data_IF_181410405045
#
_entry.id   IF_181410405045
#
_cell.length_a   1.000
_cell.length_b   1.000
_cell.length_c   1.000
_cell.angle_alpha   90.00
_cell.angle_beta   90.00
_cell.angle_gamma   90.00
#
_symmetry.space_group_name_H-M   'P 1'
#
loop_
_entity.id
_entity.type
_entity.pdbx_description
1 polymer ?
#
# COMPACT_ATOMS: atom_id res chain seq x y z
N UNK A 1 1.63 12.09 -10.18
CA UNK A 1 1.23 11.30 -10.82
C UNK A 1 0.53 10.71 -10.28
N UNK A 2 -0.09 9.69 -10.34
CA UNK A 2 -0.79 9.05 -9.54
C UNK A 2 -1.55 7.30 -10.25
N UNK A 3 -2.04 6.68 -9.69
CA UNK A 3 -2.45 4.96 -10.01
C UNK A 3 -4.20 5.50 -10.03
N UNK A 4 -5.06 5.12 -11.01
CA UNK A 4 -6.10 4.90 -11.32
C UNK A 4 -6.43 3.84 -11.89
N UNK A 5 -7.79 3.35 -11.64
CA UNK A 5 -8.43 2.20 -11.71
C UNK A 5 -9.23 2.24 -13.18
N UNK A 6 -8.73 1.09 -13.69
CA UNK A 6 -9.32 1.02 -15.38
C UNK A 6 -10.45 0.50 -15.02
N UNK A 7 -10.97 -0.20 -14.57
CA UNK A 7 -12.35 -0.54 -14.41
C UNK A 7 -12.66 -0.57 -12.60
N UNK A 8 -13.89 -1.32 -12.36
CA UNK A 8 -14.92 -1.27 -11.12
C UNK A 8 -13.69 -1.99 -10.47
N UNK A 9 -13.32 -2.25 -9.05
CA UNK A 9 -12.75 -2.82 -8.17
C UNK A 9 -13.56 -3.51 -7.11
N UNK A 10 -13.71 -4.42 -6.90
CA UNK A 10 -13.91 -5.07 -5.85
C UNK A 10 -13.19 -4.74 -4.20
N UNK A 11 -13.94 -4.68 -2.89
CA UNK A 11 -13.24 -4.62 -1.96
C UNK A 11 -12.38 -6.15 -1.93
N UNK A 12 -11.58 -5.72 -1.09
CA UNK A 12 -10.95 -6.99 -1.18
C UNK A 12 -9.81 -7.59 -1.86
N UNK A 13 -9.89 -7.00 -3.27
CA UNK A 13 -9.07 -7.49 -4.18
C UNK A 13 -7.42 -6.97 -4.05
N UNK A 14 -6.56 -8.08 -3.86
CA UNK A 14 -5.25 -7.99 -4.04
C UNK A 14 -5.14 -7.23 -5.56
N UNK A 15 -3.92 -6.28 -5.78
CA UNK A 15 -3.70 -5.57 -6.85
C UNK A 15 -1.81 -5.79 -6.80
N UNK A 16 -1.55 -6.03 -5.82
CA UNK A 16 -0.05 -6.69 -6.01
C UNK A 16 0.98 -6.33 -5.38
N UNK A 17 2.01 -6.61 -5.30
CA UNK A 17 3.59 -6.04 -5.07
C UNK A 17 3.80 -4.65 -4.99
N UNK A 18 3.48 -3.80 -3.80
CA UNK A 18 4.44 -2.49 -3.72
C UNK A 18 5.69 -2.57 -3.46
N UNK A 19 6.25 -3.01 -2.22
CA UNK A 19 7.17 -3.46 -1.89
C UNK A 19 8.08 -4.80 -1.51
N UNK A 20 9.98 -5.03 -2.32
CA UNK A 20 10.07 -6.08 -1.87
C UNK A 20 11.55 -5.56 -0.88
N UNK A 21 11.71 -6.49 -0.23
CA UNK A 21 13.04 -6.52 0.69
C UNK A 21 14.34 -7.22 0.17
N UNK A 22 15.01 -5.98 -0.53
CA UNK A 22 16.65 -6.60 -0.90
C UNK A 22 17.90 -6.33 -0.17
N UNK A 23 18.33 -6.67 0.40
CA UNK A 23 19.50 -6.31 0.91
C UNK A 23 19.26 -5.23 1.94
N UNK A 24 18.07 -5.74 2.81
CA UNK A 24 17.78 -5.32 3.96
C UNK A 24 17.03 -3.58 3.78
N UNK A 25 16.88 -3.59 2.39
CA UNK A 25 15.85 -2.20 1.73
C UNK A 25 15.33 -2.94 1.19
N UNK A 26 13.83 -1.54 1.61
CA UNK A 26 12.58 -1.89 0.49
C UNK A 26 12.25 -1.20 -0.32
N UNK A 27 12.57 -1.80 -1.67
CA UNK A 27 12.80 -1.49 -3.35
C UNK A 27 10.89 -1.09 -3.86
N UNK A 28 10.84 -0.36 -4.10
CA UNK A 28 8.97 -0.25 -4.57
C UNK A 28 9.19 -0.59 -5.70
N UNK A 29 7.84 -1.36 -6.39
CA UNK A 29 7.73 -1.54 -7.65
C UNK A 29 6.90 -0.21 -8.31
N UNK A 30 6.87 -0.47 -9.30
CA UNK A 30 5.95 0.76 -9.90
C UNK A 30 4.57 1.25 -9.24
N UNK A 31 3.98 0.33 -8.70
CA UNK A 31 2.64 0.31 -8.27
C UNK A 31 3.00 0.98 -6.57
N UNK A 32 4.06 0.32 -5.78
CA UNK A 32 4.21 0.97 -4.62
C UNK A 32 5.19 2.72 -5.17
N UNK A 33 5.22 3.05 -6.06
CA UNK A 33 6.14 3.85 -6.63
C UNK A 33 5.74 5.00 -6.96
N UNK A 34 4.03 5.12 -7.85
CA UNK A 34 2.91 5.98 -8.28
C UNK A 34 1.68 6.13 -7.27
N UNK A 35 1.61 5.23 -6.15
CA UNK A 35 0.41 4.87 -5.53
C UNK A 35 0.61 6.87 -4.15
N UNK A 36 -0.58 7.44 -4.83
CA UNK A 36 -0.18 8.78 -3.55
C UNK A 36 -1.02 8.19 -2.02
N UNK A 37 -1.01 9.30 -1.30
CA UNK A 37 -1.59 9.36 -0.25
C UNK A 37 -2.52 10.05 0.12
N UNK A 38 -3.65 9.83 1.33
CA UNK A 38 -4.66 10.14 1.43
C UNK A 38 -5.08 9.79 2.69
N UNK A 39 -5.38 10.59 3.70
CA UNK A 39 -6.24 9.98 5.07
C UNK A 39 -7.36 9.46 5.30
N UNK A 40 -7.84 9.32 4.22
CA UNK A 40 -9.33 7.94 3.85
C UNK A 40 -8.82 7.38 2.39
N UNK A 41 -7.97 6.78 2.66
CA UNK A 41 -7.55 5.91 1.56
C UNK A 41 -8.62 4.61 1.37
N UNK A 42 -8.68 4.18 0.01
CA UNK A 42 -9.44 2.70 -0.10
C UNK A 42 -8.64 1.81 -0.26
N UNK A 43 -7.42 1.88 0.11
CA UNK A 43 -6.31 0.89 -0.33
C UNK A 43 -5.43 0.79 0.82
N UNK A 44 -5.11 -0.30 1.30
CA UNK A 44 -4.28 -1.39 2.82
C UNK A 44 -2.82 -1.93 2.15
N UNK A 45 -1.73 -1.49 2.67
CA UNK A 45 -1.17 -2.73 2.78
C UNK A 45 -1.03 -3.81 3.77
N UNK A 46 -0.24 -5.07 2.86
CA UNK A 46 -0.15 -6.03 3.62
C UNK A 46 1.50 -6.84 3.71
N UNK A 47 1.63 -7.04 4.49
CA UNK A 47 3.19 -7.37 4.82
C UNK A 47 3.05 -8.66 4.73
N UNK A 48 3.87 -9.47 4.10
CA UNK A 48 4.14 -11.09 3.88
C UNK A 48 5.53 -11.15 3.72
N UNK A 49 5.21 -12.81 3.47
CA UNK A 49 6.84 -13.55 3.79
C UNK A 49 6.44 -14.55 2.47
N UNK A 50 7.82 -14.78 1.62
CA UNK A 50 7.82 -15.86 0.46
C UNK A 50 9.14 -15.94 0.40
N UNK A 51 9.86 -17.72 0.65
CA UNK A 51 11.42 -17.51 -0.21
C UNK A 51 11.71 -17.05 0.66
N UNK A 52 12.05 -16.98 2.03
CA UNK A 52 12.98 -15.77 3.09
C UNK A 52 12.74 -14.40 2.39
N UNK A 53 12.33 -13.76 1.79
CA UNK A 53 12.00 -12.34 1.51
C UNK A 53 10.64 -11.85 1.86
N UNK A 54 10.68 -10.70 2.51
CA UNK A 54 9.58 -9.81 2.69
C UNK A 54 9.23 -9.19 1.64
N UNK A 55 7.89 -9.23 1.53
CA UNK A 55 7.62 -8.17 0.74
C UNK A 55 5.94 -7.75 0.62
N UNK A 56 5.46 -6.39 0.69
CA UNK A 56 4.14 -6.04 0.75
C UNK A 56 3.08 -5.84 -0.41
N UNK A 57 2.10 -6.35 -0.13
CA UNK A 57 1.00 -6.12 -1.16
C UNK A 57 0.00 -4.70 -0.83
N UNK A 58 -0.61 -4.41 -2.30
CA UNK A 58 -1.86 -3.66 -1.46
C UNK A 58 -3.13 -4.14 -1.84
N UNK A 59 -3.84 -4.03 -1.35
CA UNK A 59 -5.34 -4.23 -1.22
C UNK A 59 -6.25 -3.70 -0.89
N UNK A 60 -7.53 -3.65 -1.48
CA UNK A 60 -8.44 -2.36 -2.13
C UNK A 60 -9.66 -3.36 -0.10
N UNK A 61 -9.43 -1.93 -0.01
CA UNK A 61 -10.14 -1.67 1.62
C UNK A 61 -12.01 -1.78 0.89
N UNK A 62 -12.53 -0.62 0.27
CA UNK A 62 -13.57 -0.49 -0.15
C UNK A 62 -14.02 -0.90 -1.38
N UNK A 63 -14.79 -0.86 -2.59
CA UNK A 63 -15.64 -0.58 -3.97
C UNK A 63 -14.54 0.78 -4.49
N UNK A 64 -13.79 0.17 -5.48
CA UNK A 64 -13.46 1.54 -6.40
C UNK A 64 -13.78 1.18 -7.67
N UNK A 65 -14.43 2.95 -8.15
CA UNK A 65 -15.15 2.64 -9.55
C UNK A 65 -13.53 2.73 -10.79
N UNK A 66 -14.17 2.56 -12.05
CA UNK A 66 -13.42 2.90 -12.59
C UNK A 66 -13.36 4.27 -13.14
N UNK A 67 -11.82 4.41 -13.20
CA UNK A 67 -11.29 6.10 -13.29
C UNK A 67 -10.94 7.13 -11.68
N UNK A 68 -11.50 6.47 -10.83
CA UNK A 68 -11.18 6.59 -9.48
C UNK A 68 -9.50 6.34 -9.11
N UNK A 69 -9.44 7.42 -8.34
CA UNK A 69 -7.67 6.90 -7.87
C UNK A 69 -7.83 6.59 -6.83
N UNK A 70 -6.63 5.42 -6.69
CA UNK A 70 -5.97 4.43 -5.60
C UNK A 70 -5.47 5.10 -4.60
N UNK A 71 -5.69 5.63 -3.37
CA UNK A 71 -4.67 6.14 -2.26
C UNK A 71 -4.48 5.01 -1.34
N UNK A 72 -3.32 5.67 -0.98
CA UNK A 72 -2.89 4.86 0.24
C UNK A 72 -2.67 5.65 1.78
N UNK A 73 -2.68 5.03 3.13
CA UNK A 73 -2.09 5.86 4.08
C UNK A 73 -0.91 5.92 4.24
N UNK A 74 0.36 6.68 4.14
CA UNK A 74 1.47 6.75 4.32
C UNK A 74 1.89 6.85 6.16
N UNK A 75 2.78 5.78 6.45
CA UNK A 75 3.46 6.04 8.06
C UNK A 75 4.58 6.27 7.91
N UNK A 76 4.93 8.20 7.05
CA UNK A 76 5.90 9.12 7.21
C UNK A 76 5.91 9.63 8.22
N UNK A 77 7.01 9.41 8.75
CA UNK A 77 7.33 10.60 10.44
C UNK A 77 6.15 11.66 10.38
N UNK A 78 6.39 12.74 9.51
CA UNK A 78 5.83 13.56 8.34
C UNK A 78 4.41 13.23 8.94
N UNK A 79 3.72 12.58 8.76
CA UNK A 79 2.02 12.12 8.90
C UNK A 79 1.95 11.55 10.46
N UNK A 80 3.00 11.40 11.50
CA UNK A 80 2.40 10.29 13.08
C UNK A 80 2.66 11.92 13.66
N UNK A 81 1.25 12.70 13.28
CA UNK A 81 0.61 13.32 14.50
C UNK A 81 -0.35 12.23 15.40
N UNK A 82 -0.49 11.16 15.24
CA UNK A 82 -1.06 10.08 16.18
C UNK A 82 -0.25 8.84 16.10
N UNK A 83 0.39 8.83 17.47
CA UNK A 83 1.59 7.84 17.80
C UNK A 83 0.47 6.80 17.87
N UNK A 84 1.31 5.44 17.55
CA UNK A 84 0.94 4.36 18.00
C UNK A 84 2.30 3.41 18.28
N UNK A 85 2.76 3.52 19.43
CA UNK A 85 3.59 2.62 20.35
C UNK A 85 3.15 0.64 19.55
N UNK A 86 4.62 0.60 18.26
CA UNK A 86 4.23 -0.49 18.22
C UNK A 86 5.37 -1.33 19.38
N UNK A 87 4.48 -2.90 20.21
CA UNK A 87 5.79 -3.04 21.02
C UNK A 87 5.93 -4.20 20.04
N UNK A 88 7.49 -4.26 19.89
CA UNK A 88 8.25 -5.10 19.18
C UNK A 88 9.43 -5.66 19.97
N UNK A 89 8.64 -6.70 21.53
CA UNK A 89 9.45 -7.65 22.03
C UNK A 89 8.63 -8.80 21.93
#
# INVERSE_FOLDING_TARGET
MGIFAVEDIKKGTELGITHVMVWQSWIRTPLGGFINHSDKPNAKGDNRIKDSVDYRILIITEDVKARDEITFFYTLDEYKGVSFKTNRL
#
